data_IF_794267024227
#
_entry.id   IF_794267024227
#
_cell.length_a   1.000
_cell.length_b   1.000
_cell.length_c   1.000
_cell.angle_alpha   90.00
_cell.angle_beta   90.00
_cell.angle_gamma   90.00
#
_symmetry.space_group_name_H-M   'P 1'
#
loop_
_entity.id
_entity.type
_entity.pdbx_description
1 polymer ?
#
# COMPACT_ATOMS: atom_id res chain seq x y z
N UNK A 1 -2.41 -13.37 1.72
CA UNK A 1 -2.95 -12.03 1.18
C UNK A 1 -1.94 -11.00 1.51
N UNK A 2 -1.67 -10.33 0.25
CA UNK A 2 -0.40 -9.55 0.06
C UNK A 2 -0.92 -8.12 0.03
N UNK A 3 -0.07 -7.28 1.25
CA UNK A 3 -0.24 -5.83 0.76
C UNK A 3 0.73 -5.06 -0.34
N UNK A 4 -0.29 -4.31 -1.46
CA UNK A 4 0.85 -3.83 -2.22
C UNK A 4 1.01 -2.09 -1.78
N UNK A 5 2.29 -2.04 -2.37
CA UNK A 5 2.78 -0.53 -2.41
C UNK A 5 2.28 0.43 -3.23
N UNK A 6 1.30 1.04 -3.28
CA UNK A 6 1.00 2.38 -4.54
C UNK A 6 2.13 3.38 -4.22
N UNK A 7 2.35 3.31 -5.53
CA UNK A 7 3.30 4.60 -6.04
C UNK A 7 2.90 5.21 -6.72
N UNK A 8 1.79 5.59 -7.18
CA UNK A 8 1.44 6.27 -7.83
C UNK A 8 -0.47 6.06 -7.68
N UNK A 9 -1.25 7.56 -7.50
CA UNK A 9 -2.54 7.02 -8.01
C UNK A 9 -3.25 7.97 -8.96
N UNK A 10 -4.09 7.75 -10.07
CA UNK A 10 -4.08 8.24 -11.22
C UNK A 10 -5.67 9.25 -10.95
N UNK A 11 -5.10 10.07 -11.87
CA UNK A 11 -6.47 11.26 -11.32
C UNK A 11 -7.54 10.80 -12.47
N UNK A 12 -7.03 9.94 -13.13
CA UNK A 12 -8.54 9.02 -14.44
C UNK A 12 -7.88 8.05 -14.69
N UNK A 13 -9.40 7.19 -14.46
CA UNK A 13 -9.91 5.73 -14.52
C UNK A 13 -10.97 5.38 -15.03
N UNK A 14 -11.32 4.22 -16.15
CA UNK A 14 -12.71 4.10 -16.72
C UNK A 14 -13.57 4.09 -15.78
N UNK A 15 -13.93 3.91 -14.36
CA UNK A 15 -14.95 3.86 -13.16
C UNK A 15 -15.44 5.43 -12.76
N UNK A 16 -14.06 6.16 -13.01
CA UNK A 16 -14.58 7.69 -12.24
C UNK A 16 -15.55 8.29 -12.61
N UNK A 17 -16.62 8.25 -13.63
CA UNK A 17 -17.80 9.10 -13.38
C UNK A 17 -18.73 8.01 -12.68
N UNK A 18 -18.67 6.51 -12.44
CA UNK A 18 -19.43 5.98 -11.80
C UNK A 18 -19.46 5.31 -10.46
N UNK A 19 -17.96 5.65 -9.78
CA UNK A 19 -17.83 5.46 -8.60
C UNK A 19 -16.72 6.38 -8.41
N UNK A 20 -16.69 6.14 -6.36
CA UNK A 20 -15.92 6.97 -6.02
C UNK A 20 -14.36 6.21 -5.63
N UNK A 21 -13.57 6.63 -5.24
CA UNK A 21 -12.17 6.22 -4.25
C UNK A 21 -11.66 7.70 -3.57
N UNK A 22 -11.55 6.41 -2.04
CA UNK A 22 -11.04 7.15 -1.08
C UNK A 22 -10.24 6.01 -0.15
N UNK A 23 -9.23 6.41 -0.20
CA UNK A 23 -8.39 5.88 1.05
C UNK A 23 -9.04 5.59 2.04
N UNK A 24 -8.98 4.38 3.05
CA UNK A 24 -9.51 3.76 4.33
C UNK A 24 -8.24 3.44 5.45
N UNK A 25 -8.63 3.83 6.68
CA UNK A 25 -8.18 2.64 7.45
C UNK A 25 -8.54 2.16 7.96
N UNK A 26 -7.93 0.87 8.26
CA UNK A 26 -7.82 -0.58 8.77
C UNK A 26 -9.74 -0.57 9.61
N UNK A 27 -9.71 0.17 10.44
CA UNK A 27 -10.59 0.25 11.03
C UNK A 27 -12.26 0.99 10.35
N UNK A 28 -12.16 1.86 9.10
CA UNK A 28 -13.13 2.31 8.65
C UNK A 28 -13.62 1.08 7.14
N UNK A 29 -12.27 0.40 6.71
CA UNK A 29 -12.58 -0.38 5.82
C UNK A 29 -13.25 -1.71 6.46
N UNK A 30 -13.31 -1.96 7.91
CA UNK A 30 -13.75 -3.00 8.95
C UNK A 30 -15.65 -3.08 8.49
N UNK A 31 -15.74 -1.09 9.24
CA UNK A 31 -16.97 -0.98 8.95
C UNK A 31 -17.67 -0.71 8.06
N UNK A 32 -17.06 -0.79 6.66
CA UNK A 32 -17.72 -0.93 5.83
C UNK A 32 -17.67 -2.69 4.55
N UNK A 33 -17.21 -3.40 5.36
CA UNK A 33 -16.83 -4.77 5.36
C UNK A 33 -18.05 -5.36 5.33
N UNK A 34 -18.86 -6.02 4.13
CA UNK A 34 -19.99 -6.98 4.22
C UNK A 34 -20.22 -8.58 4.54
N UNK A 35 -18.83 -9.03 4.75
CA UNK A 35 -18.53 -10.33 5.03
C UNK A 35 -17.38 -10.28 6.42
N UNK A 36 -17.85 -11.05 7.42
CA UNK A 36 -17.25 -11.38 8.32
C UNK A 36 -15.61 -11.72 8.41
N UNK A 37 -15.40 -11.88 7.18
CA UNK A 37 -13.71 -12.93 6.99
C UNK A 37 -13.14 -12.03 6.13
N UNK A 38 -13.81 -11.04 5.56
CA UNK A 38 -13.09 -9.89 5.61
C UNK A 38 -13.02 -8.85 6.27
N UNK A 39 -13.26 -8.30 7.47
CA UNK A 39 -13.21 -8.15 8.61
C UNK A 39 -12.05 -8.26 9.61
N UNK A 40 -12.39 -9.79 9.56
CA UNK A 40 -11.66 -10.47 9.98
C UNK A 40 -9.73 -10.67 9.62
N UNK A 41 -10.04 -10.41 8.29
CA UNK A 41 -8.74 -10.50 7.31
C UNK A 41 -7.92 -9.11 7.51
N UNK A 42 -8.87 -7.66 7.38
CA UNK A 42 -8.54 -6.88 8.15
C UNK A 42 -7.54 -6.03 9.10
N UNK A 43 -8.39 -6.94 9.97
CA UNK A 43 -8.35 -6.44 11.86
C UNK A 43 -7.06 -7.38 11.92
N UNK A 44 -6.99 -8.87 11.81
CA UNK A 44 -6.17 -9.34 12.44
C UNK A 44 -4.87 -10.07 11.57
N UNK A 45 -5.28 -9.88 10.12
CA UNK A 45 -4.12 -9.76 9.31
C UNK A 45 -3.72 -8.70 9.47
N UNK A 46 -4.37 -7.64 8.74
CA UNK A 46 -3.49 -5.91 7.83
C UNK A 46 -2.92 -5.87 8.77
N UNK A 47 -3.62 -5.32 10.41
CA UNK A 47 -3.47 -4.35 11.70
C UNK A 47 -2.56 -4.87 12.28
N UNK A 48 -1.83 -6.09 12.44
CA UNK A 48 -0.92 -6.62 12.96
C UNK A 48 0.57 -6.75 12.09
N UNK A 49 0.72 -6.78 10.80
CA UNK A 49 0.82 -6.72 9.50
C UNK A 49 1.74 -5.34 9.57
N UNK A 50 0.65 -4.32 10.00
CA UNK A 50 1.10 -2.73 10.28
C UNK A 50 1.78 -2.49 11.50
N UNK A 51 1.68 -3.07 12.31
CA UNK A 51 1.99 -2.65 13.45
C UNK A 51 3.14 -3.48 14.34
N UNK A 52 3.26 -4.74 13.42
CA UNK A 52 5.10 -5.20 13.33
C UNK A 52 6.26 -4.62 12.39
N UNK A 53 5.48 -3.75 12.19
CA UNK A 53 6.68 -3.09 11.41
C UNK A 53 7.08 -3.11 9.98
N UNK A 54 6.08 -2.84 8.92
CA UNK A 54 5.86 -3.05 7.16
C UNK A 54 7.70 -2.91 6.87
N UNK A 55 8.31 -2.37 7.19
CA UNK A 55 9.31 -1.77 7.35
C UNK A 55 10.71 -3.15 6.77
N UNK A 56 10.02 -4.13 6.99
CA UNK A 56 11.15 -4.96 6.95
C UNK A 56 11.13 -5.31 4.93
N UNK A 57 10.34 -5.04 4.21
CA UNK A 57 9.90 -5.66 3.35
C UNK A 57 9.92 -3.75 2.14
N UNK A 58 10.34 -2.97 2.99
CA UNK A 58 10.30 -1.53 2.34
C UNK A 58 12.29 -1.01 2.44
N UNK A 59 13.16 -1.43 3.25
CA UNK A 59 14.28 -1.19 3.26
C UNK A 59 14.97 -1.67 2.24
N UNK A 60 14.42 -2.94 1.80
CA UNK A 60 15.38 -3.62 0.32
C UNK A 60 15.39 -2.54 -1.25
N UNK A 61 14.47 -1.46 -1.12
CA UNK A 61 14.34 -0.82 -2.10
C UNK A 61 15.05 0.32 -2.43
N UNK A 62 15.11 0.93 -0.51
CA UNK A 62 15.84 2.04 -0.85
C UNK A 62 17.47 2.03 -1.59
N UNK A 63 18.41 0.75 -0.90
CA UNK A 63 19.72 0.74 -1.39
C UNK A 63 19.89 0.74 -2.91
N UNK A 64 18.95 0.11 -3.43
CA UNK A 64 18.85 0.36 -5.15
C UNK A 64 18.82 1.36 -5.74
N UNK A 65 17.73 2.89 -4.84
CA UNK A 65 17.88 3.86 -5.51
C UNK A 65 18.91 4.74 -5.52
N UNK A 66 19.65 4.63 -4.19
CA UNK A 66 20.88 5.45 -3.78
C UNK A 66 22.18 4.74 -4.61
N UNK A 67 21.93 3.66 -5.18
CA UNK A 67 23.55 3.21 -6.25
C UNK A 67 22.93 3.77 -7.77
N UNK A 68 21.95 3.97 -8.03
CA UNK A 68 21.42 4.23 -9.31
C UNK A 68 21.75 6.06 -9.90
N UNK A 69 21.52 6.58 -8.59
CA UNK A 69 22.02 8.05 -8.49
C UNK A 69 23.27 8.83 -8.03
N UNK A 70 24.28 7.90 -8.16
CA UNK A 70 25.73 8.32 -8.04
C UNK A 70 25.88 9.46 -9.69
N UNK A 71 26.14 10.07 -10.17
CA UNK A 71 26.09 10.91 -11.44
C UNK A 71 28.29 10.29 -11.65
N UNK A 72 27.95 9.69 -12.91
CA UNK A 72 29.33 9.13 -13.09
C UNK A 72 30.15 10.48 -14.18
N UNK A 73 30.80 10.47 -13.54
CA UNK A 73 32.01 11.49 -14.26
C UNK A 73 32.55 11.14 -15.15
N UNK A 74 32.71 12.01 -16.41
CA UNK A 74 33.24 11.80 -17.73
C UNK A 74 34.81 11.23 -17.83
N UNK A 75 35.02 10.69 -18.17
CA UNK A 75 36.38 10.31 -18.42
C UNK A 75 36.65 10.05 -19.44
#
# INVERSE_FOLDING_TARGET
MYALLVKEELDSWPEKSLRQRRWLTIAEAGECCRHSWMKEALEEGFRKWLSDGMISTMEENNHILTSISSPKEEE
#
